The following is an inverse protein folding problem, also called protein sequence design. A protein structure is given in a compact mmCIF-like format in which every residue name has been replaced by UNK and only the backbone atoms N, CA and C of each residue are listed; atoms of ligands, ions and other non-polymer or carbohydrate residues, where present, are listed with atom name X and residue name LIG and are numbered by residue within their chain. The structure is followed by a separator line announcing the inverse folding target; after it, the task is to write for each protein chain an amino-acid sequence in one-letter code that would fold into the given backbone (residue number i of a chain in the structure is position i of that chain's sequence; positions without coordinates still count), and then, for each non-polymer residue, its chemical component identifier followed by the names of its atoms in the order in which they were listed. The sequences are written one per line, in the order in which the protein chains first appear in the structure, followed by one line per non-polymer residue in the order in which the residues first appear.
data_IF_510042359723
#
_entry.id   IF_510042359723
#
_cell.length_a   1.000
_cell.length_b   1.000
_cell.length_c   1.000
_cell.angle_alpha   90.00
_cell.angle_beta   90.00
_cell.angle_gamma   90.00
#
_symmetry.space_group_name_H-M   'P 1'
#
loop_
_entity.id
_entity.type
_entity.pdbx_description
1 polymer ?
#
# COMPACT_ATOMS: atom_id res chain seq x y z
N UNK A 1 14.93 -49.91 11.09
CA UNK A 1 14.47 -49.32 12.85
C UNK A 1 13.90 -47.93 12.80
N UNK A 2 13.30 -47.84 13.59
CA UNK A 2 12.55 -46.74 13.88
C UNK A 2 13.61 -45.37 14.90
N UNK A 3 14.07 -44.28 14.63
CA UNK A 3 14.68 -43.73 15.35
C UNK A 3 14.04 -42.89 16.31
N UNK A 4 14.65 -42.88 17.74
CA UNK A 4 14.05 -41.82 18.40
C UNK A 4 14.59 -40.54 19.72
N UNK A 5 14.62 -39.93 19.42
CA UNK A 5 14.71 -38.99 20.53
C UNK A 5 13.84 -38.83 22.17
N UNK A 6 14.91 -39.24 22.89
CA UNK A 6 14.16 -39.96 24.55
C UNK A 6 13.98 -38.44 25.14
N UNK A 7 13.34 -38.01 25.53
CA UNK A 7 13.33 -36.71 26.75
C UNK A 7 12.49 -37.76 28.07
N UNK A 8 13.64 -37.54 29.05
CA UNK A 8 13.20 -37.99 30.36
C UNK A 8 13.80 -37.11 31.04
N UNK A 9 12.74 -37.47 32.46
CA UNK A 9 13.28 -36.49 34.02
C UNK A 9 13.29 -37.28 34.99
N UNK A 10 13.14 -39.04 34.84
CA UNK A 10 12.97 -39.74 35.45
C UNK A 10 15.03 -40.15 35.46
N UNK A 11 15.61 -40.20 36.39
CA UNK A 11 17.10 -40.60 36.24
C UNK A 11 17.44 -42.14 35.23
N UNK A 12 18.21 -41.94 34.40
CA UNK A 12 18.35 -43.38 33.43
C UNK A 12 18.85 -44.48 34.22
N UNK A 13 19.21 -44.37 35.17
CA UNK A 13 19.27 -45.55 36.55
C UNK A 13 18.37 -46.56 36.69
N UNK A 14 17.10 -45.58 36.98
CA UNK A 14 15.89 -45.89 37.74
C UNK A 14 15.07 -46.43 36.64
N UNK A 15 15.24 -46.42 34.97
CA UNK A 15 14.15 -46.67 33.70
C UNK A 15 14.66 -47.55 32.81
N UNK A 16 14.16 -48.82 32.67
CA UNK A 16 14.46 -49.80 31.73
C UNK A 16 14.02 -49.47 30.29
N UNK A 17 13.47 -48.14 29.65
CA UNK A 17 12.88 -47.89 29.07
C UNK A 17 13.88 -47.56 27.66
N UNK A 18 15.25 -46.83 27.80
CA UNK A 18 16.09 -47.03 26.41
C UNK A 18 16.39 -48.96 26.28
N UNK A 19 16.06 -49.64 27.25
CA UNK A 19 15.90 -51.33 26.74
C UNK A 19 15.28 -51.70 26.31
N UNK A 20 13.66 -51.03 26.53
CA UNK A 20 13.03 -51.93 26.13
C UNK A 20 12.33 -51.57 25.00
N UNK A 21 12.60 -50.28 24.21
CA UNK A 21 12.97 -49.62 23.05
C UNK A 21 13.60 -50.34 22.34
N UNK A 22 14.74 -50.79 22.40
CA UNK A 22 15.77 -50.92 21.53
C UNK A 22 15.22 -52.68 21.52
N UNK A 23 14.82 -53.12 22.14
CA UNK A 23 14.12 -54.65 22.02
C UNK A 23 12.72 -54.69 21.12
N UNK A 24 12.01 -53.22 21.45
CA UNK A 24 10.96 -53.39 20.05
C UNK A 24 11.13 -52.43 18.97
N UNK A 25 12.72 -52.61 18.61
CA UNK A 25 13.24 -51.92 17.80
C UNK A 25 13.70 -50.91 16.98
N UNK A 26 14.03 -49.80 18.24
CA UNK A 26 13.16 -48.30 18.21
C UNK A 26 15.26 -47.95 18.87
N UNK A 27 15.15 -47.44 17.79
CA UNK A 27 17.32 -46.75 18.11
C UNK A 27 17.39 -45.43 18.63
N UNK A 28 17.76 -45.30 20.17
CA UNK A 28 17.86 -43.85 20.77
C UNK A 28 18.89 -43.42 20.25
N UNK A 29 18.30 -41.93 19.98
CA UNK A 29 19.48 -41.42 19.16
C UNK A 29 20.17 -40.31 20.24
N UNK A 30 19.55 -39.93 20.98
CA UNK A 30 19.91 -39.32 21.99
C UNK A 30 19.26 -39.09 23.16
N UNK A 31 19.49 -38.49 24.53
CA UNK A 31 18.69 -38.49 25.42
C UNK A 31 18.46 -36.77 26.13
N UNK A 32 17.80 -36.20 26.55
CA UNK A 32 17.08 -34.99 26.19
C UNK A 32 16.60 -34.78 28.14
N UNK A 33 17.39 -34.64 29.28
CA UNK A 33 16.91 -34.47 30.37
C UNK A 33 16.57 -32.71 30.76
N UNK A 34 16.44 -31.93 29.50
CA UNK A 34 15.98 -30.60 30.64
C UNK A 34 15.38 -29.78 28.71
N UNK A 35 14.20 -29.53 28.92
CA UNK A 35 12.98 -29.27 28.15
C UNK A 35 13.81 -28.04 27.12
N UNK A 36 14.54 -27.04 27.77
CA UNK A 36 15.58 -26.37 26.86
C UNK A 36 16.14 -26.95 25.92
N UNK A 37 16.87 -27.79 25.85
CA UNK A 37 17.86 -28.68 24.72
C UNK A 37 16.53 -29.31 23.30
N UNK A 38 15.87 -29.68 23.89
CA UNK A 38 14.39 -30.19 22.81
C UNK A 38 14.32 -30.19 21.93
N UNK A 39 14.20 -28.60 21.59
CA UNK A 39 14.26 -28.02 20.22
C UNK A 39 15.69 -28.09 19.83
N UNK A 40 16.45 -27.88 20.21
CA UNK A 40 17.87 -28.37 19.90
C UNK A 40 18.25 -29.81 19.21
N UNK A 41 18.09 -30.64 20.67
CA UNK A 41 17.77 -32.15 19.84
C UNK A 41 17.27 -32.89 18.64
N UNK A 42 16.15 -31.89 18.79
CA UNK A 42 15.21 -32.66 17.15
C UNK A 42 15.53 -32.01 15.74
N UNK A 43 15.85 -31.06 15.92
CA UNK A 43 16.50 -30.27 14.91
C UNK A 43 17.92 -30.80 14.34
N UNK A 44 18.84 -31.15 15.63
CA UNK A 44 20.04 -31.51 15.57
C UNK A 44 20.29 -33.29 15.05
N UNK A 45 19.47 -34.15 15.78
CA UNK A 45 19.43 -35.57 15.27
C UNK A 45 18.10 -36.00 14.50
N UNK A 46 17.15 -35.03 14.13
CA UNK A 46 16.26 -35.31 13.17
C UNK A 46 15.31 -36.46 12.88
N UNK A 47 15.10 -37.09 14.42
CA UNK A 47 14.47 -38.52 14.87
C UNK A 47 13.01 -38.98 13.95
N UNK A 48 12.65 -39.98 13.86
CA UNK A 48 11.56 -39.99 13.10
C UNK A 48 10.24 -40.15 15.00
N UNK A 49 10.84 -40.46 15.66
CA UNK A 49 9.63 -40.52 16.69
C UNK A 49 10.48 -39.60 18.06
N UNK A 50 9.44 -38.26 18.66
CA UNK A 50 10.48 -38.14 20.39
C UNK A 50 9.15 -38.34 21.29
N UNK A 51 10.46 -39.01 21.95
CA UNK A 51 9.57 -39.90 23.48
C UNK A 51 9.79 -39.14 24.53
N UNK A 52 8.56 -38.85 25.27
CA UNK A 52 8.94 -38.26 26.36
C UNK A 52 8.32 -38.96 27.43
N UNK A 53 9.44 -39.26 28.45
CA UNK A 53 8.71 -39.67 30.00
C UNK A 53 9.05 -38.51 31.37
N UNK A 54 7.66 -38.02 30.89
CA UNK A 54 7.74 -37.11 31.71
C UNK A 54 6.75 -37.52 32.74
N UNK A 55 6.96 -38.11 34.65
CA UNK A 55 5.75 -38.36 35.16
C UNK A 55 4.60 -37.36 35.46
N UNK A 56 5.10 -36.35 35.59
CA UNK A 56 4.67 -34.90 35.44
C UNK A 56 4.92 -34.31 34.76
N UNK A 57 4.20 -33.94 33.44
CA UNK A 57 4.48 -32.86 32.37
C UNK A 57 4.41 -31.37 33.11
N UNK A 58 5.11 -30.37 32.76
CA UNK A 58 5.51 -29.25 33.13
C UNK A 58 4.76 -28.20 32.23
N UNK A 59 4.48 -27.20 32.37
CA UNK A 59 4.16 -26.43 31.45
C UNK A 59 5.04 -25.81 30.70
N UNK A 60 6.63 -25.59 30.99
CA UNK A 60 7.64 -25.66 30.31
C UNK A 60 7.64 -27.02 29.08
N UNK A 61 7.59 -28.27 29.81
CA UNK A 61 7.59 -29.22 28.73
C UNK A 61 6.64 -29.09 27.53
N UNK A 62 5.31 -28.59 27.95
CA UNK A 62 4.61 -28.64 26.48
C UNK A 62 4.70 -27.23 26.20
N UNK A 63 5.07 -25.96 25.95
CA UNK A 63 5.68 -24.68 25.69
C UNK A 63 7.25 -25.17 24.82
N UNK A 64 7.93 -26.28 25.32
CA UNK A 64 9.04 -26.96 24.36
C UNK A 64 8.57 -27.61 23.36
N UNK A 65 7.64 -28.96 23.77
CA UNK A 65 6.75 -29.21 22.38
C UNK A 65 6.08 -28.68 21.37
N UNK A 66 5.79 -27.72 21.87
CA UNK A 66 4.94 -26.75 20.81
C UNK A 66 5.83 -26.02 19.63
N UNK A 67 6.92 -25.52 20.21
CA UNK A 67 8.06 -24.87 19.85
C UNK A 67 8.95 -26.10 18.79
N UNK A 68 9.26 -26.95 19.34
CA UNK A 68 9.20 -28.20 18.38
C UNK A 68 8.63 -28.58 17.48
N UNK A 69 7.44 -28.87 17.51
CA UNK A 69 6.22 -28.84 16.61
C UNK A 69 6.29 -27.70 15.36
N UNK A 70 6.52 -26.55 15.89
CA UNK A 70 6.42 -25.30 14.42
C UNK A 70 7.89 -25.58 13.99
N UNK A 71 9.02 -25.63 14.05
CA UNK A 71 10.39 -25.47 13.83
C UNK A 71 10.69 -27.23 13.08
N UNK A 72 10.81 -27.71 13.77
CA UNK A 72 10.47 -29.20 12.94
C UNK A 72 10.05 -30.39 13.64
N UNK A 73 8.27 -30.63 12.64
CA UNK A 73 7.56 -31.29 13.41
C UNK A 73 7.82 -32.81 13.02
N UNK A 74 7.72 -33.69 14.35
CA UNK A 74 7.78 -34.47 14.92
C UNK A 74 6.86 -35.51 15.29
N UNK A 75 6.19 -36.83 14.95
CA UNK A 75 5.40 -37.54 15.81
C UNK A 75 5.98 -37.19 17.37
N UNK A 76 5.29 -37.50 17.91
CA UNK A 76 5.45 -37.00 19.81
C UNK A 76 4.39 -38.11 20.61
N UNK A 77 5.48 -39.20 21.44
CA UNK A 77 4.42 -39.55 22.27
C UNK A 77 4.91 -39.53 24.19
N UNK A 78 4.09 -38.64 24.70
CA UNK A 78 3.98 -38.63 26.19
C UNK A 78 3.73 -39.91 26.80
N UNK A 79 4.71 -40.33 27.93
CA UNK A 79 4.54 -41.14 29.21
C UNK A 79 4.39 -40.77 30.08
N UNK A 80 3.22 -40.80 31.08
CA UNK A 80 3.10 -40.13 31.91
C UNK A 80 2.52 -40.41 33.04
N UNK A 81 2.62 -40.20 34.08
CA UNK A 81 1.43 -40.81 35.75
C UNK A 81 0.62 -39.73 36.06
N UNK A 82 0.43 -38.28 35.16
CA UNK A 82 -0.53 -37.86 35.02
C UNK A 82 -2.31 -37.95 34.57
N UNK A 83 -3.12 -38.16 35.69
CA UNK A 83 -4.37 -38.49 35.09
C UNK A 83 -4.88 -37.55 34.82
N UNK A 84 -5.14 -36.08 34.55
CA UNK A 84 -5.68 -34.62 34.53
C UNK A 84 -5.94 -34.60 33.27
N UNK A 85 -7.23 -34.64 33.09
CA UNK A 85 -7.81 -34.75 31.86
C UNK A 85 -7.74 -33.39 31.18
N UNK A 86 -7.32 -32.27 31.85
CA UNK A 86 -6.99 -31.08 31.17
C UNK A 86 -5.81 -30.85 31.14
N UNK A 87 -4.51 -31.79 31.60
CA UNK A 87 -3.39 -31.67 31.06
C UNK A 87 -3.43 -32.44 29.78
N UNK A 88 -4.13 -33.56 29.53
CA UNK A 88 -3.85 -34.36 28.22
C UNK A 88 -4.84 -33.95 27.38
N UNK A 89 -5.70 -32.42 27.40
CA UNK A 89 -6.35 -31.62 26.59
C UNK A 89 -5.01 -31.07 25.65
N UNK A 90 -4.31 -30.29 26.59
CA UNK A 90 -3.66 -29.50 26.73
C UNK A 90 -2.38 -29.67 26.01
N UNK A 91 -1.71 -30.95 26.21
CA UNK A 91 -0.71 -31.86 25.80
C UNK A 91 -1.42 -32.28 23.88
N UNK A 92 -2.35 -32.34 24.03
CA UNK A 92 -3.28 -32.79 21.85
C UNK A 92 -2.84 -31.04 21.75
N UNK A 93 -3.47 -30.12 21.86
CA UNK A 93 -2.98 -28.79 21.52
C UNK A 93 -1.96 -28.57 21.38
N UNK A 94 -1.14 -28.81 22.31
CA UNK A 94 0.48 -28.99 22.14
C UNK A 94 1.01 -29.40 20.81
N UNK A 95 0.67 -30.61 20.20
CA UNK A 95 0.88 -31.58 19.28
C UNK A 95 1.48 -33.07 19.85
N UNK A 96 1.50 -33.40 20.85
CA UNK A 96 1.06 -34.95 21.77
C UNK A 96 0.33 -35.69 20.57
N UNK A 97 0.80 -36.70 20.27
CA UNK A 97 -0.22 -37.81 19.26
C UNK A 97 -0.38 -38.49 19.89
N UNK A 98 0.22 -38.98 21.03
CA UNK A 98 0.23 -39.93 21.78
C UNK A 98 -0.05 -39.71 23.27
N UNK A 99 -0.97 -39.49 24.26
CA UNK A 99 -0.45 -39.20 25.28
C UNK A 99 -1.00 -40.52 26.75
N UNK A 100 0.07 -41.54 27.18
CA UNK A 100 -0.03 -42.72 27.68
C UNK A 100 0.05 -42.25 29.07
N UNK A 101 -0.86 -42.79 29.93
CA UNK A 101 -1.20 -42.22 31.50
C UNK A 101 -0.69 -43.94 31.98
N UNK A 102 -0.12 -43.58 33.08
CA UNK A 102 0.31 -45.22 33.76
C UNK A 102 1.31 -45.87 33.07
N UNK A 103 2.62 -44.92 32.54
CA UNK A 103 3.33 -45.61 31.71
C UNK A 103 3.28 -46.53 30.41
N UNK A 104 3.96 -47.67 30.16
CA UNK A 104 3.87 -48.22 28.93
C UNK A 104 3.94 -49.44 29.28
N UNK A 105 3.67 -50.92 28.55
CA UNK A 105 3.91 -52.32 28.36
C UNK A 105 5.11 -52.42 27.67
N UNK A 106 5.98 -52.93 27.63
CA UNK A 106 7.49 -53.36 26.72
C UNK A 106 6.94 -53.67 25.49
N UNK A 107 5.87 -54.45 25.08
CA UNK A 107 5.11 -54.73 24.43
C UNK A 107 4.17 -54.01 23.45
N UNK A 108 3.65 -53.02 24.34
CA UNK A 108 3.56 -51.87 23.34
C UNK A 108 3.63 -50.32 23.04
N UNK A 109 4.60 -50.73 23.19
CA UNK A 109 5.92 -49.43 22.77
C UNK A 109 5.71 -49.64 21.20
N UNK A 110 5.81 -50.61 20.79
CA UNK A 110 5.56 -50.60 19.16
C UNK A 110 4.50 -50.23 17.84
N UNK A 111 3.14 -50.94 18.67
CA UNK A 111 1.99 -50.63 18.42
C UNK A 111 1.59 -48.94 18.84
N UNK A 112 2.66 -47.87 19.75
CA UNK A 112 1.99 -46.82 20.26
C UNK A 112 2.87 -45.84 19.41
N UNK A 113 3.66 -46.31 19.05
CA UNK A 113 4.62 -45.43 18.39
C UNK A 113 4.08 -45.02 16.55
N UNK A 114 3.91 -46.63 16.07
CA UNK A 114 2.76 -46.55 15.11
C UNK A 114 1.75 -45.79 14.93
N UNK A 115 0.77 -45.71 16.35
CA UNK A 115 -0.34 -44.63 16.18
C UNK A 115 -0.07 -43.75 16.43
N UNK A 116 1.44 -43.01 16.97
CA UNK A 116 1.79 -41.43 17.28
C UNK A 116 2.16 -41.20 15.51
N UNK A 117 2.95 -42.14 14.86
CA UNK A 117 3.54 -41.84 13.58
C UNK A 117 1.74 -42.06 12.61
N UNK A 118 0.94 -42.28 13.23
CA UNK A 118 0.00 -42.49 12.17
C UNK A 118 -1.12 -41.07 11.80
N UNK A 119 -1.03 -40.74 13.53
CA UNK A 119 -1.80 -39.34 13.82
C UNK A 119 -1.47 -38.25 13.62
N UNK A 120 -0.09 -38.44 13.39
CA UNK A 120 0.81 -36.96 13.17
C UNK A 120 1.10 -37.36 11.17
N UNK A 121 1.18 -38.30 10.67
CA UNK A 121 0.45 -37.83 9.33
C UNK A 121 -0.53 -37.71 8.63
N UNK A 122 -1.57 -38.29 9.62
CA UNK A 122 -3.13 -37.58 9.73
C UNK A 122 -2.88 -35.77 9.60
N UNK A 123 -2.47 -35.30 10.89
CA UNK A 123 -2.52 -34.14 11.27
C UNK A 123 -1.42 -33.10 10.55
N UNK A 124 -0.07 -33.83 9.85
CA UNK A 124 0.42 -32.67 8.93
C UNK A 124 -0.95 -32.90 7.54
N UNK A 125 -1.06 -34.05 7.36
CA UNK A 125 -1.78 -33.78 5.88
C UNK A 125 -2.77 -32.69 5.83
N UNK A 126 -3.87 -32.69 6.95
CA UNK A 126 -4.61 -31.91 7.27
C UNK A 126 -4.14 -30.06 7.34
N UNK A 127 -2.76 -30.35 7.95
CA UNK A 127 -2.29 -28.61 7.89
C UNK A 127 -2.01 -28.23 6.78
N UNK A 128 -1.16 -29.08 5.79
CA UNK A 128 -0.83 -28.99 4.56
C UNK A 128 -1.74 -28.63 3.92
N UNK A 129 -3.04 -28.98 3.50
CA UNK A 129 -4.31 -28.74 2.98
C UNK A 129 -4.84 -27.49 3.12
N UNK A 130 -4.84 -27.22 4.74
CA UNK A 130 -4.65 -25.88 4.60
C UNK A 130 -4.31 -25.06 4.50
N UNK A 131 -3.16 -25.20 4.71
CA UNK A 131 -2.20 -24.10 3.53
C UNK A 131 -2.12 -24.18 2.58
N UNK A 132 -2.44 -25.34 1.82
CA UNK A 132 -2.78 -25.35 0.64
C UNK A 132 -3.88 -24.42 -0.21
N UNK A 133 -5.15 -24.36 0.57
CA UNK A 133 -6.19 -23.63 0.56
C UNK A 133 -6.23 -21.92 0.96
N UNK A 134 -5.57 -21.67 1.62
CA UNK A 134 -5.08 -20.58 1.78
C UNK A 134 -4.45 -20.05 1.28
N UNK A 135 -3.41 -20.32 0.65
CA UNK A 135 -2.63 -19.76 -0.17
C UNK A 135 -3.20 -19.74 -1.52
N UNK A 136 -3.91 -20.75 -2.35
CA UNK A 136 -4.89 -20.83 -3.35
C UNK A 136 -6.08 -19.44 -3.08
N UNK A 137 -6.83 -19.49 -1.85
CA UNK A 137 -7.78 -18.01 -1.36
C UNK A 137 -7.09 -17.16 -1.44
N UNK A 138 -5.73 -16.24 -1.21
CA UNK A 138 -5.24 -15.10 -1.30
C UNK A 138 -4.94 -14.70 -2.66
N UNK A 139 -4.80 -15.96 -2.96
CA UNK A 139 -4.09 -15.62 -4.80
C UNK A 139 -5.35 -15.21 -5.90
N UNK A 140 -6.52 -16.13 -5.41
CA UNK A 140 -7.72 -15.88 -5.64
C UNK A 140 -7.86 -14.25 -5.66
N UNK A 141 -8.26 -14.14 -4.03
CA UNK A 141 -8.67 -12.88 -3.87
C UNK A 141 -7.49 -11.58 -4.40
N UNK A 142 -6.26 -11.94 -4.19
CA UNK A 142 -5.78 -10.91 -5.12
C UNK A 142 -5.93 -10.62 -7.14
N UNK A 143 -6.40 -11.55 -7.44
CA UNK A 143 -6.79 -11.85 -8.68
C UNK A 143 -8.13 -10.98 -8.94
N UNK A 144 -9.29 -11.28 -8.34
CA UNK A 144 -10.18 -10.89 -8.09
C UNK A 144 -10.06 -9.38 -8.22
N UNK A 145 -9.10 -9.10 -6.90
CA UNK A 145 -9.03 -7.15 -6.91
C UNK A 145 -8.05 -6.90 -8.18
N UNK A 146 -7.48 -7.45 -8.76
CA UNK A 146 -6.51 -6.86 -9.96
C UNK A 146 -7.61 -6.66 -10.66
N UNK A 147 -8.66 -7.68 -11.06
CA UNK A 147 -9.86 -7.86 -12.15
C UNK A 147 -10.49 -6.17 -12.03
N UNK A 148 -10.84 -5.94 -10.64
CA UNK A 148 -11.71 -4.78 -10.20
C UNK A 148 -11.19 -3.43 -10.44
N UNK A 149 -9.86 -3.47 -10.56
CA UNK A 149 -8.97 -2.59 -11.06
C UNK A 149 -9.20 -2.08 -12.83
N UNK A 150 -8.89 -3.52 -13.47
CA UNK A 150 -9.40 -3.50 -14.41
C UNK A 150 -9.99 -3.33 -15.20
N UNK A 151 -10.84 -3.39 -14.69
CA UNK A 151 -12.96 -3.35 -14.93
C UNK A 151 -13.30 -1.78 -14.74
N UNK A 152 -12.43 -1.11 -13.51
CA UNK A 152 -13.02 0.27 -13.62
C UNK A 152 -12.37 1.25 -14.44
N UNK A 153 -10.39 0.82 -14.82
CA UNK A 153 -9.73 1.50 -15.34
C UNK A 153 -10.02 1.13 -16.62
N UNK A 154 -9.96 0.36 -17.73
CA UNK A 154 -10.67 0.01 -18.69
C UNK A 154 -11.72 -0.08 -19.04
N UNK A 155 -12.97 -0.23 -18.51
CA UNK A 155 -13.89 -0.32 -18.81
C UNK A 155 -13.97 -1.45 -19.19
N UNK A 156 -13.55 -2.80 -18.92
CA UNK A 156 -13.64 -4.52 -19.31
C UNK A 156 -14.63 -5.02 -18.45
N UNK A 157 -15.21 -6.07 -19.07
CA UNK A 157 -16.18 -6.94 -18.42
C UNK A 157 -15.39 -7.80 -17.56
N UNK A 158 -15.96 -9.13 -17.04
CA UNK A 158 -14.84 -9.06 -15.54
C UNK A 158 -14.20 -10.51 -16.57
N UNK A 159 -14.85 -10.95 -17.66
CA UNK A 159 -13.98 -11.93 -18.81
C UNK A 159 -12.92 -11.82 -19.56
N UNK A 160 -13.52 -10.08 -20.18
CA UNK A 160 -12.15 -9.68 -20.51
C UNK A 160 -11.08 -9.29 -19.42
N UNK A 161 -11.19 -8.78 -18.54
CA UNK A 161 -10.28 -8.33 -17.47
C UNK A 161 -9.51 -9.23 -17.16
N UNK A 162 -10.32 -10.86 -16.80
CA UNK A 162 -9.11 -12.19 -16.54
C UNK A 162 -8.35 -12.49 -17.97
N UNK A 163 -8.88 -12.50 -19.31
CA UNK A 163 -8.10 -12.57 -20.40
C UNK A 163 -7.03 -11.70 -20.06
N UNK A 164 -7.11 -10.53 -20.19
CA UNK A 164 -5.82 -9.41 -20.30
C UNK A 164 -5.59 -10.22 -19.19
N UNK A 165 -5.75 -10.04 -17.75
CA UNK A 165 -4.63 -10.52 -16.94
C UNK A 165 -3.57 -11.40 -17.06
N UNK A 166 -4.19 -13.05 -17.76
CA UNK A 166 -3.78 -14.61 -18.28
C UNK A 166 -3.05 -13.85 -19.37
N UNK A 167 -3.38 -13.07 -20.30
CA UNK A 167 -2.10 -13.39 -21.82
C UNK A 167 -0.98 -11.90 -21.01
N UNK A 168 -1.09 -11.14 -20.42
CA UNK A 168 -0.16 -10.26 -19.91
C UNK A 168 1.02 -11.47 -18.62
N UNK A 169 0.24 -12.47 -17.98
CA UNK A 169 0.86 -13.25 -17.60
C UNK A 169 1.85 -14.28 -17.97
N UNK A 170 1.00 -14.77 -19.22
CA UNK A 170 1.89 -15.57 -20.20
C UNK A 170 3.18 -14.59 -20.99
N UNK A 171 2.49 -13.60 -21.40
CA UNK A 171 3.66 -12.67 -22.05
C UNK A 171 5.04 -12.60 -21.24
N UNK A 172 4.77 -12.40 -19.94
CA UNK A 172 6.16 -11.82 -18.66
C UNK A 172 6.51 -13.06 -18.32
N UNK A 173 5.90 -14.11 -18.44
CA UNK A 173 6.05 -15.53 -17.42
C UNK A 173 5.99 -15.60 -16.39
N UNK A 174 5.09 -14.88 -15.22
CA UNK A 174 4.97 -14.83 -14.48
C UNK A 174 3.79 -15.32 -13.31
N UNK A 175 3.40 -15.82 -12.66
CA UNK A 175 2.30 -16.24 -11.94
C UNK A 175 0.86 -15.19 -12.09
N UNK A 176 0.06 -15.64 -12.38
CA UNK A 176 -1.55 -14.99 -11.97
C UNK A 176 -1.29 -14.31 -11.02
N UNK A 177 -0.82 -14.55 -9.62
CA UNK A 177 -0.66 -14.02 -8.33
C UNK A 177 0.19 -12.76 -8.02
N UNK A 178 1.49 -13.17 -8.70
CA UNK A 178 2.15 -12.32 -8.68
C UNK A 178 2.32 -10.87 -9.86
N UNK A 179 1.74 -11.61 -11.24
CA UNK A 179 1.08 -10.53 -12.05
C UNK A 179 0.28 -9.12 -10.88
N UNK A 180 -0.76 -10.22 -10.12
CA UNK A 180 -2.14 -9.21 -9.98
C UNK A 180 -1.46 -8.74 -8.99
N UNK A 181 -0.28 -9.28 -8.39
CA UNK A 181 -0.34 -8.20 -6.97
C UNK A 181 0.85 -6.62 -8.11
N UNK A 182 1.60 -6.91 -8.87
CA UNK A 182 2.36 -5.65 -9.49
C UNK A 182 1.07 -4.95 -10.06
N UNK A 183 0.09 -5.63 -10.71
CA UNK A 183 -0.92 -4.47 -11.33
C UNK A 183 -1.75 -3.94 -10.14
N UNK A 184 -2.06 -4.48 -8.79
CA UNK A 184 -2.31 -3.67 -7.71
C UNK A 184 -1.82 -2.18 -7.44
N UNK A 185 -0.33 -2.83 -7.00
CA UNK A 185 0.75 -1.57 -6.94
C UNK A 185 0.95 -0.91 -7.52
N UNK A 186 0.97 -0.83 -8.84
CA UNK A 186 1.28 -0.10 -9.94
C UNK A 186 -0.09 0.89 -9.89
N UNK A 187 -0.87 0.24 -9.75
CA UNK A 187 -2.23 1.03 -9.67
C UNK A 187 -2.35 1.69 -8.45
N UNK A 188 -2.43 1.61 -7.07
CA UNK A 188 -1.87 2.38 -5.72
C UNK A 188 -0.72 3.18 -6.06
N UNK A 189 -0.09 3.34 -6.73
CA UNK A 189 1.51 3.82 -6.71
C UNK A 189 0.65 5.28 -7.84
N UNK A 190 0.52 5.03 -9.09
CA UNK A 190 -0.24 5.79 -9.88
C UNK A 190 -1.78 6.42 -9.27
N UNK A 191 -2.19 6.00 -8.42
CA UNK A 191 -3.33 6.89 -7.93
C UNK A 191 -2.84 7.95 -6.75
N UNK A 192 -1.59 7.49 -5.78
CA UNK A 192 -1.13 7.83 -5.13
C UNK A 192 -0.22 9.26 -5.70
N UNK A 193 0.23 9.23 -6.79
CA UNK A 193 1.07 10.00 -7.66
C UNK A 193 -0.20 11.36 -7.91
N UNK A 194 -1.37 10.49 -8.64
CA UNK A 194 -2.74 11.84 -8.99
C UNK A 194 -2.68 12.33 -7.43
N UNK A 195 -3.10 11.91 -6.30
CA UNK A 195 -3.32 12.22 -5.05
C UNK A 195 -2.52 13.70 -4.54
N UNK A 196 -1.25 13.23 -4.84
CA UNK A 196 0.24 14.10 -4.76
C UNK A 196 0.13 15.60 -5.75
N UNK A 197 -0.35 15.03 -7.11
CA UNK A 197 -0.37 16.22 -7.59
C UNK A 197 -1.57 16.79 -7.57
N UNK A 198 -2.37 16.72 -7.22
CA UNK A 198 -4.33 17.58 -6.80
C UNK A 198 -3.48 18.10 -5.74
N UNK A 199 -2.86 17.50 -4.72
CA UNK A 199 -2.04 18.75 -3.82
C UNK A 199 -1.37 19.69 -3.62
N UNK A 200 -0.59 19.50 -5.12
CA UNK A 200 -0.16 20.81 -5.89
C UNK A 200 -0.56 22.13 -6.36
N UNK A 201 -2.10 21.35 -6.68
CA UNK A 201 -2.90 21.93 -7.19
C UNK A 201 -3.60 23.12 -6.50
N UNK A 202 -4.29 22.10 -5.50
CA UNK A 202 -5.18 22.73 -4.68
C UNK A 202 -4.31 23.74 -3.96
N UNK A 203 -3.59 22.77 -3.19
CA UNK A 203 -2.73 24.83 -2.72
C UNK A 203 -2.39 25.69 -3.28
N UNK A 204 -2.06 25.87 -4.53
CA UNK A 204 -2.27 27.36 -5.40
C UNK A 204 -3.73 27.95 -5.37
N UNK A 205 -4.68 27.00 -6.06
CA UNK A 205 -5.90 27.37 -5.84
C UNK A 205 -6.83 27.84 -4.64
N UNK A 206 -6.70 27.30 -3.86
CA UNK A 206 -6.40 27.85 -2.41
C UNK A 206 -6.19 29.27 -2.29
N UNK A 207 -5.28 29.56 -2.81
CA UNK A 207 -4.16 31.30 -2.13
C UNK A 207 -5.21 32.24 -3.26
N UNK A 208 -5.96 31.32 -4.72
CA UNK A 208 -6.31 32.22 -5.68
C UNK A 208 -7.65 32.35 -5.21
N UNK A 209 -8.02 31.46 -4.97
CA UNK A 209 -9.69 31.56 -3.82
C UNK A 209 -9.92 32.48 -2.83
N UNK A 210 -8.96 32.81 -2.16
CA UNK A 210 -8.63 33.63 -1.20
C UNK A 210 -8.51 35.03 -1.48
N UNK A 211 -7.54 35.41 -2.46
CA UNK A 211 -7.34 36.64 -2.98
C UNK A 211 -8.66 37.38 -3.46
N UNK A 212 -9.11 36.41 -4.67
CA UNK A 212 -10.82 36.57 -5.27
C UNK A 212 -11.94 37.60 -4.23
N UNK A 213 -11.75 36.54 -2.91
CA UNK A 213 -13.06 36.76 -1.96
C UNK A 213 -12.34 38.16 -1.56
N UNK A 214 -11.10 38.37 -1.31
CA UNK A 214 -10.53 39.72 -0.38
C UNK A 214 -10.92 40.89 -1.56
N UNK A 215 -10.70 40.49 -2.73
CA UNK A 215 -11.12 41.38 -3.86
C UNK A 215 -12.42 41.53 -4.23
N UNK A 216 -13.27 41.16 -3.58
CA UNK A 216 -14.68 41.10 -3.58
C UNK A 216 -15.28 40.41 -5.05
N UNK A 217 -14.59 39.70 -5.64
CA UNK A 217 -15.09 39.42 -6.60
C UNK A 217 -16.08 38.44 -6.16
N UNK A 218 -17.65 38.34 -6.74
CA UNK A 218 -18.14 36.85 -6.76
C UNK A 218 -18.36 35.87 -5.63
N UNK A 219 -17.76 36.55 -4.02
CA UNK A 219 -17.57 36.38 -3.06
C UNK A 219 -18.07 35.17 -2.69
N UNK A 220 -19.46 35.21 -2.86
CA UNK A 220 -20.32 33.70 -2.38
C UNK A 220 -19.93 32.39 -3.30
N UNK A 221 -19.47 32.99 -4.62
CA UNK A 221 -19.26 31.85 -5.50
C UNK A 221 -17.68 31.25 -4.91
N UNK A 222 -16.80 32.24 -4.79
CA UNK A 222 -15.34 31.30 -4.64
C UNK A 222 -15.15 31.33 -3.13
N UNK A 223 -16.69 31.69 -2.39
CA UNK A 223 -16.37 30.82 -0.96
C UNK A 223 -16.32 29.73 -0.71
N UNK A 224 -17.75 28.87 -1.94
CA UNK A 224 -18.23 27.27 -1.77
C UNK A 224 -16.82 26.68 -2.70
N UNK A 225 -16.15 27.13 -3.45
CA UNK A 225 -15.00 26.63 -4.70
C UNK A 225 -13.95 26.79 -3.47
N UNK A 226 -13.82 27.40 -2.42
CA UNK A 226 -12.40 26.82 -0.97
C UNK A 226 -13.17 26.00 -0.48
N UNK A 227 -13.92 26.09 -0.06
CA UNK A 227 -14.90 25.02 0.86
C UNK A 227 -14.38 23.91 0.08
N UNK A 228 -14.71 24.04 -1.12
CA UNK A 228 -14.74 22.43 -2.36
C UNK A 228 -13.44 22.05 -2.01
N UNK A 229 -12.50 22.90 -2.14
CA UNK A 229 -11.21 22.56 -2.56
C UNK A 229 -10.34 22.49 -1.06
N UNK A 230 -11.12 22.69 0.03
CA UNK A 230 -10.59 22.11 1.29
C UNK A 230 -10.97 20.78 1.97
N UNK A 231 -11.78 20.35 1.23
CA UNK A 231 -12.71 19.01 1.44
C UNK A 231 -11.89 18.01 0.52
N UNK A 232 -11.66 18.53 -0.72
CA UNK A 232 -10.76 17.61 -1.91
C UNK A 232 -9.36 17.26 -1.24
N UNK A 233 -8.51 18.54 -0.54
CA UNK A 233 -7.46 18.21 -0.08
C UNK A 233 -7.45 17.01 1.68
N UNK A 234 -8.25 17.10 2.12
CA UNK A 234 -8.87 16.37 3.66
C UNK A 234 -8.90 14.89 2.82
N UNK A 235 -10.00 14.75 1.71
CA UNK A 235 -9.79 13.41 0.84
C UNK A 235 -8.99 12.73 0.70
N UNK A 236 -7.97 13.89 -0.44
CA UNK A 236 -6.47 13.09 -0.79
C UNK A 236 -5.45 13.13 0.76
N UNK A 237 -6.00 13.53 1.64
CA UNK A 237 -4.66 13.45 2.82
C UNK A 237 -5.27 11.89 3.54
N UNK A 238 -6.51 11.81 3.66
CA UNK A 238 -6.93 10.35 3.91
C UNK A 238 -6.35 9.40 3.05
N UNK A 239 -6.66 9.64 1.39
CA UNK A 239 -6.50 8.16 0.93
C UNK A 239 -4.89 8.04 0.82
N UNK A 240 -4.15 9.04 1.22
CA UNK A 240 -2.60 8.93 0.99
C UNK A 240 -2.13 7.78 1.96
N UNK A 241 -2.67 8.57 3.69
CA UNK A 241 -2.04 8.08 4.17
C UNK A 241 -3.02 6.44 4.51
N UNK A 242 -3.84 6.24 3.67
CA UNK A 242 -4.45 4.89 3.42
C UNK A 242 -3.78 4.21 2.55
N UNK A 243 -3.30 4.52 1.41
CA UNK A 243 -2.25 3.62 0.32
C UNK A 243 -1.02 3.53 0.66
N UNK A 244 -0.43 4.61 1.36
CA UNK A 244 1.01 4.65 1.13
C UNK A 244 1.61 3.86 2.34
N UNK A 245 2.72 3.37 1.87
CA UNK A 245 3.37 2.50 3.02
C UNK A 245 3.87 3.77 4.33
N UNK A 246 3.55 2.87 5.44
CA UNK A 246 3.61 4.35 7.10
C UNK A 246 5.64 4.06 6.58
N UNK A 247 5.71 2.73 7.35
CA UNK A 247 7.57 2.47 7.12
C UNK A 247 8.34 3.42 6.05
N UNK A 248 7.90 3.59 4.55
CA UNK A 248 8.61 4.31 3.50
C UNK A 248 7.88 6.09 3.82
N UNK A 249 7.30 6.22 3.79
CA UNK A 249 5.94 7.61 3.54
C UNK A 249 5.30 8.57 4.53
N UNK A 250 5.97 7.83 5.73
CA UNK A 250 5.36 8.12 7.32
C UNK A 250 5.40 9.88 7.56
N UNK A 251 7.19 9.95 7.40
CA UNK A 251 7.59 11.33 7.95
C UNK A 251 6.93 12.43 6.74
N UNK A 252 7.34 11.65 5.41
CA UNK A 252 6.73 12.99 4.29
C UNK A 252 5.40 13.26 4.66
N UNK A 253 4.53 12.04 4.79
CA UNK A 253 2.85 12.39 5.63
C UNK A 253 2.39 13.21 6.74
N UNK A 254 2.99 13.16 6.97
CA UNK A 254 3.63 13.66 8.38
C UNK A 254 3.54 15.42 8.66
N UNK A 255 4.84 15.49 7.54
CA UNK A 255 5.03 16.87 7.34
C UNK A 255 4.14 17.70 6.21
N UNK A 256 3.04 17.00 5.60
CA UNK A 256 2.59 17.18 4.99
C UNK A 256 0.97 17.54 5.70
N UNK A 257 0.71 16.69 6.39
CA UNK A 257 -0.34 16.96 7.16
C UNK A 257 -0.31 18.08 8.51
N UNK A 258 0.87 18.40 9.16
CA UNK A 258 1.13 19.37 9.75
C UNK A 258 1.20 20.88 9.31
N UNK A 259 1.80 21.08 8.11
CA UNK A 259 1.42 22.20 7.07
C UNK A 259 0.49 21.90 6.60
N UNK A 260 -0.56 21.41 6.01
CA UNK A 260 -2.04 21.66 5.95
C UNK A 260 -2.54 21.91 7.16
N UNK A 261 -2.73 21.08 8.28
CA UNK A 261 -3.13 22.13 9.53
C UNK A 261 -2.88 23.48 9.71
N UNK A 262 -1.70 24.04 9.75
CA UNK A 262 -1.31 25.33 9.92
C UNK A 262 -1.91 25.84 8.87
N UNK A 263 -1.96 25.65 7.09
CA UNK A 263 -2.44 26.69 6.47
C UNK A 263 -4.00 26.67 6.25
N UNK A 264 -5.20 25.48 6.82
CA UNK A 264 -6.29 25.12 7.05
C UNK A 264 -6.56 26.36 8.42
N UNK A 265 -6.20 26.48 9.20
CA UNK A 265 -6.09 27.65 10.68
C UNK A 265 -6.44 29.11 9.95
N UNK A 266 -5.21 29.45 9.02
CA UNK A 266 -4.91 30.10 8.11
C UNK A 266 -6.07 31.29 6.81
N UNK A 267 -6.54 29.92 6.20
CA UNK A 267 -7.79 30.07 5.84
C UNK A 267 -8.73 31.08 6.06
N UNK A 268 -9.11 30.69 7.24
CA UNK A 268 -10.25 31.30 8.31
C UNK A 268 -9.91 32.92 8.36
N UNK A 269 -8.05 33.51 8.62
CA UNK A 269 -7.94 35.24 8.60
C UNK A 269 -8.41 35.69 7.31
N UNK A 270 -7.77 36.87 7.39
CA UNK A 270 -8.05 37.90 6.15
C UNK A 270 -6.57 38.23 5.37
N UNK A 271 -5.87 37.88 6.59
CA UNK A 271 -4.25 37.86 5.36
C UNK A 271 -4.17 36.64 4.99
N UNK A 272 -3.54 37.35 3.36
CA UNK A 272 -2.65 36.41 2.38
C UNK A 272 -1.52 36.12 2.50
N UNK A 273 -1.01 36.57 3.60
CA UNK A 273 0.56 36.43 3.96
C UNK A 273 0.87 34.95 4.14
N UNK A 274 -0.01 34.26 5.21
CA UNK A 274 0.27 33.04 5.72
C UNK A 274 -0.26 31.88 5.01
N UNK A 275 -1.40 32.51 4.18
CA UNK A 275 -2.25 31.65 3.22
C UNK A 275 -1.44 30.81 2.44
N UNK A 276 -0.28 32.09 1.42
CA UNK A 276 0.55 32.07 0.67
C UNK A 276 1.75 31.11 0.72
N UNK A 277 2.54 31.66 2.23
CA UNK A 277 3.33 30.78 2.54
C UNK A 277 2.94 29.21 2.99
N UNK A 278 2.14 29.42 3.58
CA UNK A 278 1.91 27.51 3.78
C UNK A 278 1.20 26.78 2.86
N UNK A 279 0.86 27.39 1.34
CA UNK A 279 0.37 26.80 0.29
C UNK A 279 1.79 26.45 -0.19
N UNK A 280 2.49 27.74 -0.26
CA UNK A 280 4.02 27.22 -1.76
C UNK A 280 4.72 26.06 -0.44
N UNK A 281 4.97 25.96 1.18
CA UNK A 281 5.29 25.09 2.14
C UNK A 281 4.86 23.75 1.03
N UNK A 282 2.63 23.21 1.18
CA UNK A 282 2.53 22.59 0.45
C UNK A 282 2.65 22.14 -0.67
N UNK A 283 2.98 23.14 -1.33
CA UNK A 283 3.48 22.42 -2.75
C UNK A 283 4.71 21.78 -2.84
N UNK A 284 5.54 22.90 -2.17
CA UNK A 284 6.96 22.06 -2.80
C UNK A 284 6.95 20.61 -1.84
N UNK A 285 6.37 20.65 -0.81
CA UNK A 285 6.12 18.62 -0.06
C UNK A 285 5.89 17.82 -0.61
N UNK A 286 4.70 18.18 -1.31
CA UNK A 286 4.26 17.46 -2.41
C UNK A 286 4.51 17.52 -3.68
N UNK A 287 5.59 17.81 -4.16
CA UNK A 287 6.30 17.88 -4.77
C UNK A 287 7.68 16.58 -4.44
N UNK A 288 8.03 16.88 -3.13
CA UNK A 288 9.19 15.92 -2.53
C UNK A 288 8.01 14.42 -2.90
N UNK A 289 6.91 14.58 -2.28
CA UNK A 289 6.19 13.43 -2.62
C UNK A 289 6.20 12.36 -3.80
N UNK A 290 5.80 13.31 -4.59
CA UNK A 290 5.31 12.91 -5.96
C UNK A 290 7.22 12.25 -6.71
N UNK A 291 8.34 12.94 -6.56
CA UNK A 291 9.49 13.00 -6.74
C UNK A 291 10.11 11.23 -5.79
N UNK A 292 9.75 11.71 -4.66
CA UNK A 292 9.97 9.85 -3.72
C UNK A 292 8.71 8.79 -4.53
N UNK A 293 7.55 8.98 -4.73
CA UNK A 293 7.04 8.30 -5.83
C UNK A 293 7.31 7.63 -7.25
N UNK A 294 7.87 8.48 -8.02
CA UNK A 294 8.67 8.39 -9.18
C UNK A 294 9.78 7.87 -9.27
N UNK A 295 10.88 7.55 -8.31
CA UNK A 295 11.93 7.31 -8.22
C UNK A 295 11.78 6.05 -7.70
N UNK A 296 10.80 5.48 -7.01
CA UNK A 296 10.25 4.36 -6.61
C UNK A 296 9.68 3.31 -7.61
N UNK A 297 9.58 3.62 -8.65
CA UNK A 297 9.03 2.78 -9.84
C UNK A 297 8.21 3.30 -10.62
N UNK A 298 8.14 4.56 -10.92
CA UNK A 298 7.84 5.03 -12.55
C UNK A 298 8.01 4.88 -13.61
N UNK A 299 7.67 4.19 -14.50
CA UNK A 299 7.87 3.96 -15.80
C UNK A 299 7.59 5.10 -16.70
N UNK A 300 8.16 4.90 -17.71
CA UNK A 300 7.51 6.22 -19.21
C UNK A 300 6.07 6.71 -19.24
N UNK A 301 5.19 6.04 -19.30
CA UNK A 301 3.89 6.28 -19.28
C UNK A 301 3.27 6.98 -17.83
N UNK A 302 4.20 6.98 -16.78
CA UNK A 302 3.73 7.88 -15.50
C UNK A 302 4.36 9.15 -15.85
N UNK A 303 6.08 9.50 -16.46
CA UNK A 303 5.85 10.66 -16.61
C UNK A 303 4.97 11.85 -17.36
N UNK A 304 4.22 11.08 -18.53
CA UNK A 304 3.14 11.92 -19.40
C UNK A 304 1.75 12.21 -18.41
N UNK A 305 1.50 10.91 -17.50
CA UNK A 305 0.94 11.55 -16.91
C UNK A 305 1.20 12.93 -15.60
N UNK A 306 2.42 12.78 -15.14
CA UNK A 306 2.94 13.73 -14.21
C UNK A 306 3.13 14.69 -15.22
N UNK A 307 3.48 15.35 -16.33
CA UNK A 307 3.21 16.48 -17.24
C UNK A 307 2.41 16.88 -17.35
N UNK A 308 1.50 16.58 -17.56
CA UNK A 308 -0.04 16.82 -17.53
C UNK A 308 -1.02 17.25 -15.87
N UNK A 309 -0.56 16.80 -15.24
CA UNK A 309 -0.96 16.74 -14.11
C UNK A 309 -0.12 18.22 -13.42
N UNK A 310 1.40 18.43 -14.02
CA UNK A 310 1.98 19.48 -13.71
C UNK A 310 1.37 20.76 -14.63
N UNK A 311 0.40 20.70 -15.32
CA UNK A 311 0.05 22.05 -16.11
C UNK A 311 -1.16 22.61 -15.17
N UNK A 312 -2.20 21.08 -14.97
CA UNK A 312 -2.78 22.07 -13.84
C UNK A 312 -2.23 22.43 -12.87
N UNK A 313 -1.74 22.38 -11.54
CA UNK A 313 -0.53 23.37 -10.86
C UNK A 313 -0.54 24.69 -11.47
N UNK A 314 0.22 24.59 -12.65
CA UNK A 314 0.97 25.98 -13.05
C UNK A 314 0.14 26.94 -13.65
N UNK A 315 -0.84 26.09 -14.37
CA UNK A 315 -2.15 27.15 -14.51
C UNK A 315 -2.85 28.01 -12.87
N UNK A 316 -3.04 27.38 -11.96
CA UNK A 316 -3.46 27.53 -10.72
C UNK A 316 -2.79 28.94 -9.99
N UNK A 317 -0.80 28.42 -10.29
CA UNK A 317 0.11 29.08 -9.76
C UNK A 317 0.32 30.23 -10.62
N UNK A 318 0.23 30.33 -11.76
CA UNK A 318 0.05 32.05 -13.06
C UNK A 318 -0.83 32.55 -12.48
N UNK A 319 -2.29 31.93 -12.01
CA UNK A 319 -3.50 32.55 -12.11
C UNK A 319 -3.07 33.53 -10.63
N UNK A 320 -2.82 32.55 -9.47
CA UNK A 320 -2.21 33.69 -8.19
C UNK A 320 -1.38 34.15 -8.23
N UNK A 321 -0.51 34.30 -9.02
CA UNK A 321 0.40 35.38 -9.10
C UNK A 321 0.03 36.52 -9.99
N UNK A 322 -0.57 36.49 -10.89
CA UNK A 322 -1.20 37.26 -11.35
C UNK A 322 -2.13 38.27 -11.34
N UNK A 323 -2.66 37.35 -10.04
CA UNK A 323 -3.82 37.99 -8.75
C UNK A 323 -3.21 39.12 -7.91
N UNK A 324 -2.02 38.03 -7.57
CA UNK A 324 -1.13 38.76 -6.72
C UNK A 324 -0.51 40.33 -7.15
N UNK A 325 0.22 39.84 -8.42
CA UNK A 325 0.68 41.46 -9.46
C UNK A 325 -0.39 42.06 -9.61
N UNK A 326 -1.08 41.86 -9.96
CA UNK A 326 -2.65 43.13 -10.26
C UNK A 326 -2.96 43.93 -9.12
N UNK A 327 -2.70 43.14 -7.44
CA UNK A 327 -3.24 43.54 -6.25
C UNK A 327 -2.12 44.36 -5.95
N UNK A 328 -0.70 44.48 -6.24
CA UNK A 328 0.81 45.20 -6.01
C UNK A 328 0.92 44.20 -4.87
N UNK A 329 0.77 43.21 -4.49
CA UNK A 329 1.21 42.62 -3.06
C UNK A 329 2.25 41.71 -3.83
N UNK A 330 3.68 42.61 -3.38
CA UNK A 330 5.14 41.69 -3.20
C UNK A 330 5.51 41.35 -4.88
N UNK A 331 6.74 41.08 -4.43
CA UNK A 331 7.40 40.55 -6.05
C UNK A 331 6.61 39.23 -6.73
N UNK A 332 5.14 39.70 -7.12
CA UNK A 332 4.67 37.82 -7.68
C UNK A 332 5.04 38.11 -9.23
N UNK A 333 5.49 39.35 -9.74
CA UNK A 333 6.29 39.36 -11.52
C UNK A 333 6.81 38.03 -12.21
N UNK A 334 8.11 37.88 -11.33
CA UNK A 334 9.17 36.82 -11.61
C UNK A 334 8.28 35.09 -11.76
N UNK A 335 7.50 35.06 -10.42
CA UNK A 335 7.11 33.72 -10.31
C UNK A 335 5.85 33.83 -11.14
N UNK A 336 5.02 34.64 -11.42
CA UNK A 336 4.38 34.00 -12.68
C UNK A 336 5.15 34.20 -14.12
N UNK A 337 5.80 34.87 -14.50
CA UNK A 337 6.84 34.87 -15.98
C UNK A 337 7.20 33.14 -15.74
N UNK A 338 7.70 32.49 -14.56
CA UNK A 338 8.14 31.25 -14.26
C UNK A 338 7.10 30.52 -15.08
N UNK A 339 5.87 30.20 -13.71
CA UNK A 339 4.84 29.50 -14.34
C UNK A 339 4.58 29.74 -15.97
N UNK A 340 4.62 30.76 -16.18
CA UNK A 340 3.95 30.99 -17.86
C UNK A 340 5.26 30.30 -18.57
N UNK A 341 6.64 30.49 -18.33
CA UNK A 341 6.93 29.59 -19.54
C UNK A 341 7.13 28.10 -19.27
N UNK A 342 7.14 27.49 -17.90
CA UNK A 342 6.92 26.10 -17.67
C UNK A 342 5.54 25.54 -17.76
N UNK A 343 4.46 26.45 -18.28
CA UNK A 343 3.67 26.04 -18.78
C UNK A 343 3.80 26.06 -20.28
N UNK A 344 4.33 27.02 -20.89
CA UNK A 344 4.43 27.13 -22.62
C UNK A 344 4.99 25.90 -22.90
N UNK A 345 6.27 25.75 -22.44
CA UNK A 345 7.03 24.55 -22.47
C UNK A 345 7.16 23.35 -22.29
N UNK A 346 6.18 22.98 -21.44
CA UNK A 346 5.35 21.80 -21.27
C UNK A 346 4.14 21.21 -21.96
N UNK A 347 3.68 22.32 -22.44
CA UNK A 347 2.05 22.58 -23.18
C UNK A 347 2.87 22.24 -24.50
N UNK A 348 3.70 22.50 -24.78
CA UNK A 348 4.50 22.63 -26.37
C UNK A 348 5.27 20.92 -26.72
N UNK A 349 5.72 20.68 -25.62
CA UNK A 349 6.26 18.87 -25.45
C UNK A 349 4.93 18.29 -25.59
N UNK A 350 3.81 17.90 -24.97
CA UNK A 350 2.75 17.51 -24.55
C UNK A 350 1.63 17.33 -26.47
N UNK A 351 1.86 18.52 -27.40
CA UNK A 351 1.69 18.97 -28.52
C UNK A 351 2.60 17.71 -29.45
N UNK A 352 3.76 18.09 -28.65
CA UNK A 352 4.83 16.84 -30.06
C UNK A 352 5.01 15.50 -29.80
N UNK A 353 4.03 15.04 -28.68
CA UNK A 353 4.48 13.64 -28.34
C UNK A 353 3.33 12.81 -29.48
N UNK A 354 4.21 11.85 -29.75
CA UNK A 354 2.78 10.96 -30.67
C UNK A 354 2.04 9.80 -30.97
N UNK A 355 1.69 10.31 -29.22
CA UNK A 355 0.62 9.56 -28.55
C UNK A 355 -0.65 9.99 -28.23
N UNK A 356 -1.11 11.11 -29.67
CA UNK A 356 -2.43 11.78 -29.43
C UNK A 356 -3.56 10.73 -30.18
N UNK A 357 -4.52 10.35 -29.49
CA UNK A 357 -5.55 10.00 -30.20
C UNK A 357 -6.60 11.24 -30.28
N UNK A 358 -7.63 11.66 -30.99
CA UNK A 358 -8.28 12.39 -31.43
C UNK A 358 -8.90 13.49 -30.32
N UNK A 359 -9.01 12.25 -29.39
CA UNK A 359 -9.64 13.45 -27.88
C UNK A 359 -8.45 14.05 -27.16
N UNK A 360 -7.08 13.63 -26.84
CA UNK A 360 -5.82 13.96 -26.51
C UNK A 360 -5.41 15.54 -27.28
N UNK A 361 -6.25 15.50 -28.50
CA UNK A 361 -5.55 16.51 -29.58
C UNK A 361 -6.26 17.83 -29.24
N UNK A 362 -7.77 17.31 -29.66
CA UNK A 362 -8.82 18.47 -29.10
C UNK A 362 -8.52 19.23 -27.65
N UNK A 363 -8.18 17.96 -26.96
CA UNK A 363 -8.08 18.96 -24.98
C UNK A 363 -7.29 19.98 -25.66
N UNK A 364 -6.16 19.39 -25.84
CA UNK A 364 -4.44 20.43 -25.71
C UNK A 364 -4.76 21.15 -26.73
N UNK A 365 -5.59 21.19 -27.55
CA UNK A 365 -6.01 22.31 -28.68
C UNK A 365 -6.78 23.30 -27.51
N UNK A 366 -7.89 22.77 -27.34
CA UNK A 366 -8.81 23.64 -26.52
C UNK A 366 -8.22 24.13 -25.29
N UNK A 367 -6.93 23.63 -24.77
CA UNK A 367 -6.38 24.31 -23.77
C UNK A 367 -5.66 25.37 -24.17
N UNK A 368 -4.40 25.46 -25.02
CA UNK A 368 -3.83 26.41 -25.84
C UNK A 368 -4.54 27.50 -25.81
N UNK A 369 -5.90 27.52 -26.46
CA UNK A 369 -6.80 28.55 -26.88
C UNK A 369 -6.92 29.20 -25.38
N UNK A 370 -7.69 28.54 -24.19
CA UNK A 370 -7.87 28.96 -22.96
C UNK A 370 -6.61 29.43 -22.16
N UNK A 371 -5.50 28.78 -22.57
CA UNK A 371 -4.04 29.53 -21.99
C UNK A 371 -4.39 31.02 -22.76
N UNK A 372 -4.55 31.13 -23.88
CA UNK A 372 -4.68 32.51 -24.38
C UNK A 372 -5.23 33.53 -24.01
N UNK A 373 -6.20 32.70 -23.59
CA UNK A 373 -7.17 33.70 -22.78
C UNK A 373 -7.35 34.27 -21.99
N UNK A 374 -6.13 33.36 -21.23
CA UNK A 374 -5.58 33.65 -19.80
C UNK A 374 -4.87 34.96 -19.42
N UNK A 375 -4.39 34.32 -20.71
CA UNK A 375 -3.16 35.61 -20.87
C UNK A 375 -3.46 37.23 -21.38
N UNK A 376 -4.70 36.99 -22.24
CA UNK A 376 -5.05 38.15 -22.50
C UNK A 376 -5.50 39.08 -21.60
N UNK A 377 -6.44 38.20 -20.61
CA UNK A 377 -7.32 38.56 -19.44
C UNK A 377 -6.47 39.67 -18.44
N UNK A 378 -4.71 38.75 -18.26
CA UNK A 378 -3.86 39.27 -17.54
C UNK A 378 -3.31 40.68 -18.17
N UNK A 379 -3.16 40.59 -18.94
CA UNK A 379 -3.20 42.24 -19.84
C UNK A 379 -3.83 43.21 -19.89
N UNK A 380 -5.20 42.53 -20.21
CA UNK A 380 -6.04 43.81 -19.91
C UNK A 380 -6.94 44.19 -18.78
N UNK A 381 -6.60 43.41 -17.71
CA UNK A 381 -6.72 43.72 -15.93
C UNK A 381 -5.69 44.83 -15.49
N UNK A 382 -4.28 44.56 -16.39
CA UNK A 382 -3.37 45.45 -16.01
C UNK A 382 -3.39 47.01 -16.72
N UNK A 383 -4.78 47.01 -17.48
CA UNK A 383 -4.41 48.58 -18.44
C UNK A 383 -5.93 49.15 -17.62
N UNK A 384 -6.93 48.10 -16.89
CA UNK A 384 -8.34 48.53 -16.53
C UNK A 384 -8.27 49.81 -15.67
N UNK A 385 -9.27 50.45 -15.83
CA UNK A 385 -9.60 51.28 -14.78
C UNK A 385 -10.57 50.80 -13.67
N UNK A 386 -9.99 51.19 -12.51
CA UNK A 386 -10.70 50.93 -11.26
C UNK A 386 -12.01 50.23 -11.43
N UNK A 387 -12.75 50.45 -11.98
CA UNK A 387 -14.82 50.31 -12.24
C UNK A 387 -14.79 48.85 -12.85
N UNK A 388 -13.78 48.28 -13.64
CA UNK A 388 -13.69 47.41 -14.44
C UNK A 388 -13.08 46.47 -14.02
N UNK A 389 -12.12 46.66 -12.91
CA UNK A 389 -11.03 46.24 -12.28
C UNK A 389 -11.45 44.56 -11.86
N UNK A 390 -12.85 44.66 -11.14
CA UNK A 390 -13.41 43.41 -10.02
C UNK A 390 -13.94 42.73 -11.57
N UNK A 391 -14.67 43.40 -12.67
CA UNK A 391 -14.81 42.02 -13.94
C UNK A 391 -13.68 41.78 -14.24
N UNK A 392 -12.34 42.33 -14.78
CA UNK A 392 -11.39 41.38 -15.11
C UNK A 392 -10.88 40.61 -14.14
N UNK A 393 -10.67 40.25 -12.73
CA UNK A 393 -10.10 39.86 -12.29
C UNK A 393 -11.73 38.20 -12.50
N UNK A 394 -12.41 38.27 -12.44
CA UNK A 394 -13.46 37.71 -12.78
C UNK A 394 -13.28 36.64 -13.97
N UNK A 395 -12.71 37.31 -15.45
CA UNK A 395 -12.27 36.57 -16.57
C UNK A 395 -10.85 35.81 -16.21
N UNK A 396 -10.17 36.14 -15.58
CA UNK A 396 -8.56 35.64 -15.10
C UNK A 396 -8.84 34.50 -14.34
N UNK A 397 -10.37 34.60 -13.49
CA UNK A 397 -10.77 33.42 -12.39
C UNK A 397 -11.45 32.49 -13.20
N UNK A 398 -12.40 32.48 -14.10
CA UNK A 398 -12.70 31.67 -14.89
C UNK A 398 -12.10 31.52 -15.87
N UNK A 399 -10.96 31.73 -16.50
CA UNK A 399 -10.26 31.36 -17.56
C UNK A 399 -9.16 30.42 -16.60
N UNK A 400 -9.04 30.62 -15.47
CA UNK A 400 -7.94 29.93 -14.89
C UNK A 400 -9.09 28.26 -14.36
N UNK A 401 -9.83 28.55 -13.83
CA UNK A 401 -11.34 27.08 -13.51
C UNK A 401 -11.23 26.37 -15.00
N UNK A 402 -11.36 26.96 -16.10
CA UNK A 402 -11.58 26.15 -17.29
C UNK A 402 -10.63 25.60 -17.72
N UNK A 403 -9.60 26.22 -17.30
CA UNK A 403 -7.83 25.25 -18.01
C UNK A 403 -7.79 24.42 -17.00
N UNK A 404 -7.93 24.50 -15.58
CA UNK A 404 -7.89 23.23 -14.71
C UNK A 404 -8.67 22.13 -15.16
N UNK A 405 -10.01 22.33 -15.39
CA UNK A 405 -10.88 21.15 -15.87
C UNK A 405 -10.45 20.70 -17.23
N UNK A 406 -9.72 21.38 -18.36
CA UNK A 406 -9.54 20.82 -19.53
C UNK A 406 -7.85 19.94 -19.14
N UNK A 407 -7.48 20.21 -18.58
CA UNK A 407 -6.07 19.28 -17.75
C UNK A 407 -6.62 18.47 -16.86
N UNK A 408 -7.82 18.32 -16.10
CA UNK A 408 -8.15 17.37 -15.64
C UNK A 408 -8.65 16.07 -16.62
N UNK A 409 -9.73 16.84 -17.37
CA UNK A 409 -9.95 15.77 -18.48
C UNK A 409 -8.70 15.19 -18.94
N UNK A 410 -8.09 15.34 -19.70
CA UNK A 410 -6.76 15.72 -20.74
C UNK A 410 -6.13 14.40 -19.76
N UNK A 411 -5.93 14.70 -18.37
CA UNK A 411 -4.90 13.81 -17.47
C UNK A 411 -5.71 12.09 -17.53
N UNK A 412 -7.34 12.14 -17.36
CA UNK A 412 -8.21 11.16 -17.64
C UNK A 412 -7.96 10.38 -18.90
N UNK A 413 -8.03 10.96 -19.84
CA UNK A 413 -7.66 11.00 -21.35
C UNK A 413 -6.30 9.90 -21.58
N UNK A 414 -5.29 10.44 -21.02
CA UNK A 414 -3.89 9.53 -20.76
C UNK A 414 -4.02 8.90 -20.42
N UNK A 415 -4.53 8.50 -18.82
CA UNK A 415 -4.72 7.19 -18.16
C UNK A 415 -5.53 6.04 -18.70
N UNK A 416 -6.07 6.52 -19.46
CA UNK A 416 -7.35 5.67 -20.50
C UNK A 416 -6.75 5.24 -21.54
N UNK A 417 -5.71 5.63 -22.38
CA UNK A 417 -4.70 5.64 -23.20
C UNK A 417 -3.46 4.95 -22.93
N UNK A 418 -3.12 5.12 -21.95
CA UNK A 418 -2.19 4.25 -21.44
C UNK A 418 -2.15 3.01 -20.99
N UNK A 419 -3.39 2.77 -20.39
CA UNK A 419 -3.66 1.14 -20.27
C UNK A 419 -4.38 0.35 -21.06
N UNK A 420 -4.42 1.38 -22.67
CA UNK A 420 -4.73 0.12 -24.26
C UNK A 420 -3.44 -0.26 -24.13
N UNK A 421 -2.28 0.77 -24.13
CA UNK A 421 -1.13 0.36 -24.73
C UNK A 421 -0.34 -0.51 -24.36
N UNK A 422 -0.48 -1.13 -22.57
CA UNK A 422 -0.09 -1.63 -21.86
C UNK A 422 -0.63 -3.35 -22.24
N UNK A 423 -1.76 -3.52 -22.90
CA UNK A 423 -2.57 -4.58 -23.12
C UNK A 423 -2.01 -5.23 -24.37
#
# INVERSE_FOLDING_TARGET
MTSALLCTTRPMTASNLPADLAAAGISVLATVEDCSKLVQGVVLHAPEVVICDLPLPTPAWFAALQMAGQIAPRPVVVLTQDIDAGHMAQATECGVHVYVVQGYGANRLRPLIHLAQARFKHAQAQRQAFEDLSTRFEERKTVDRAKGILMRSQQLSDDDAYSTLRSAAMRSNQRMGQLSQHVIQSAQLAEAMNRSGQLRMLSQRLVKLHLLQQAGVQTARHAALLQESVQRVDANFALLGKNLSQPTYGDLLAQLAQTWASLKAALKQLDTQPVDGGAEALLLQAERLTTSLETSGAGVPLQVLNLAGRQRMLSQRFAKCALRYLAGQGDARAPMLTAQQEFEAALTYLNGIPLSTPAIAQALEAAGIAWLQMLAAVAQAQRADTGLQAARLADLAEGSERLLDLFEQLSGHYESSMHMLVG
#
